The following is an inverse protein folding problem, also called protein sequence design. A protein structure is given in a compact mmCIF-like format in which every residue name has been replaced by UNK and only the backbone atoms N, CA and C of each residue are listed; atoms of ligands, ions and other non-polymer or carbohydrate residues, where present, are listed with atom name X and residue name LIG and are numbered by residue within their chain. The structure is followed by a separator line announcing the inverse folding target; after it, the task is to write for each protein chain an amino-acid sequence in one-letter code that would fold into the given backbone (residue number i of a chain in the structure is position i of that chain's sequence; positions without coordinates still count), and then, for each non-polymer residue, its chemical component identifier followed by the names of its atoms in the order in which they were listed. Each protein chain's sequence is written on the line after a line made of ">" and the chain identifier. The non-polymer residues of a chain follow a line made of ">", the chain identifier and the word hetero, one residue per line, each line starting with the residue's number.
data_IF_162963292019
#
_entry.id   IF_162963292019
#
_cell.length_a   1.000
_cell.length_b   1.000
_cell.length_c   1.000
_cell.angle_alpha   90.00
_cell.angle_beta   90.00
_cell.angle_gamma   90.00
#
_symmetry.space_group_name_H-M   'P 1'
#
loop_
_entity.id
_entity.type
_entity.pdbx_description
1 polymer ?
#
# COMPACT_ATOMS: atom_id res chain seq x y z
N UNK A 1 11.60 1.90 -14.59
CA UNK A 1 13.08 1.69 -14.66
C UNK A 1 13.66 1.55 -14.78
N UNK A 2 14.75 1.53 -15.33
CA UNK A 2 16.09 1.01 -16.48
C UNK A 2 17.31 0.60 -15.91
N UNK A 3 17.56 0.86 -14.28
CA UNK A 3 18.17 0.48 -13.77
C UNK A 3 17.82 0.12 -12.43
N UNK A 4 17.13 -0.83 -11.58
CA UNK A 4 16.94 -1.40 -10.42
C UNK A 4 17.86 -2.79 -10.51
N UNK A 5 18.42 -2.27 -9.63
CA UNK A 5 19.42 -3.21 -8.68
C UNK A 5 18.39 -3.86 -7.60
N UNK A 6 18.19 -4.60 -7.85
CA UNK A 6 17.42 -5.52 -6.82
C UNK A 6 17.42 -7.11 -6.77
N UNK A 7 17.34 -7.27 -5.62
CA UNK A 7 17.73 -8.94 -4.79
C UNK A 7 16.44 -9.43 -5.05
N UNK A 8 15.52 -10.43 -6.11
CA UNK A 8 14.65 -10.53 -5.98
C UNK A 8 13.87 -11.82 -5.75
N UNK A 9 14.64 -12.74 -5.41
CA UNK A 9 14.39 -14.15 -5.43
C UNK A 9 14.60 -14.18 -3.38
N UNK A 10 13.23 -14.18 -3.17
CA UNK A 10 13.28 -14.21 -1.47
C UNK A 10 12.95 -15.67 -1.15
N UNK A 11 13.64 -16.44 -0.67
CA UNK A 11 13.07 -17.89 -0.05
C UNK A 11 11.77 -17.65 0.85
N UNK A 12 10.97 -18.66 0.73
CA UNK A 12 10.08 -19.00 2.10
C UNK A 12 10.70 -19.60 3.16
N UNK A 13 10.65 -19.45 4.16
CA UNK A 13 10.80 -20.44 5.19
C UNK A 13 10.62 -21.82 5.03
N UNK A 14 10.36 -22.74 4.11
CA UNK A 14 10.48 -23.98 3.34
C UNK A 14 11.31 -24.28 2.17
N UNK A 15 12.37 -22.75 2.25
CA UNK A 15 13.06 -22.54 0.95
C UNK A 15 12.72 -22.51 -0.09
N UNK A 16 11.45 -22.28 -0.76
CA UNK A 16 10.47 -22.48 -1.98
C UNK A 16 10.34 -21.03 -2.44
N UNK A 17 10.59 -20.56 -3.77
CA UNK A 17 11.01 -19.47 -4.17
C UNK A 17 10.01 -18.89 -3.89
N UNK A 18 9.53 -17.53 -3.76
CA UNK A 18 8.68 -16.63 -3.27
C UNK A 18 8.45 -16.03 -4.81
N UNK A 19 7.43 -16.08 -5.53
CA UNK A 19 6.62 -15.08 -6.75
C UNK A 19 6.45 -14.57 -6.73
N UNK A 20 6.02 -13.40 -5.31
CA UNK A 20 5.72 -12.25 -4.80
C UNK A 20 6.38 -11.56 -4.79
N UNK A 21 7.82 -11.65 -4.26
CA UNK A 21 8.85 -10.85 -4.48
C UNK A 21 8.68 -9.40 -4.78
N UNK A 22 8.95 -8.07 -4.85
CA UNK A 22 8.91 -7.18 -5.58
C UNK A 22 7.68 -6.61 -5.64
N UNK A 23 6.46 -7.55 -5.88
CA UNK A 23 5.07 -6.81 -5.85
C UNK A 23 4.53 -5.73 -4.74
N UNK A 24 3.15 -5.21 -5.25
CA UNK A 24 3.16 -3.89 -4.27
C UNK A 24 3.78 -2.50 -3.67
N UNK A 25 4.19 -2.25 -4.79
CA UNK A 25 5.31 -1.01 -4.95
C UNK A 25 4.68 -0.06 -3.94
N UNK A 26 4.67 0.44 -3.60
CA UNK A 26 5.08 1.56 -2.42
C UNK A 26 5.87 3.07 -2.76
N UNK A 27 5.78 4.13 -3.15
CA UNK A 27 7.00 5.28 -3.67
C UNK A 27 6.07 6.57 -2.89
N UNK A 28 7.08 6.97 -2.51
CA UNK A 28 7.27 8.43 -1.61
C UNK A 28 8.48 9.20 -1.55
N UNK A 29 7.76 10.63 -2.32
CA UNK A 29 8.89 11.86 -2.13
C UNK A 29 9.23 12.06 -0.95
N UNK A 30 10.27 11.86 0.04
CA UNK A 30 10.54 12.57 0.96
C UNK A 30 12.23 13.79 0.98
N UNK A 31 12.02 14.85 1.42
CA UNK A 31 12.64 15.77 0.88
C UNK A 31 13.45 15.92 -0.17
N UNK A 32 12.83 15.91 -1.21
CA UNK A 32 13.49 15.39 -2.59
C UNK A 32 14.51 14.56 -3.22
N UNK A 33 14.33 13.65 -2.65
CA UNK A 33 14.40 12.33 -3.09
C UNK A 33 13.26 11.11 -3.11
N UNK A 34 13.17 9.86 -3.95
CA UNK A 34 12.13 9.04 -3.91
C UNK A 34 12.59 7.64 -2.94
N UNK A 35 11.21 7.48 -2.37
CA UNK A 35 11.98 5.94 -2.03
C UNK A 35 10.85 4.99 -1.81
N UNK A 36 11.31 3.96 -2.47
CA UNK A 36 10.32 2.53 -3.16
C UNK A 36 10.67 1.27 -1.77
N UNK A 37 9.35 1.18 -1.49
CA UNK A 37 9.53 0.00 -0.94
C UNK A 37 8.11 -1.42 -1.99
N UNK A 38 9.32 -2.28 -1.56
CA UNK A 38 8.10 -3.92 -2.29
C UNK A 38 7.96 -4.78 -1.61
N UNK A 39 7.09 -5.83 -1.79
CA UNK A 39 6.37 -6.65 -1.33
C UNK A 39 7.90 -7.27 -0.80
N UNK A 40 8.42 -8.13 0.65
CA UNK A 40 8.74 -9.34 0.25
C UNK A 40 10.10 -8.76 0.02
N UNK A 41 11.01 -7.72 0.22
CA UNK A 41 11.79 -7.08 0.08
C UNK A 41 12.78 -6.64 1.37
N UNK A 42 14.00 -7.74 1.24
CA UNK A 42 15.15 -7.15 2.44
C UNK A 42 15.50 -5.60 2.75
N UNK A 43 15.15 -5.11 2.08
CA UNK A 43 14.92 -3.59 1.93
C UNK A 43 14.34 -2.80 1.22
N UNK A 44 14.84 -1.74 1.02
CA UNK A 44 14.06 -0.58 -0.30
C UNK A 44 14.84 -0.16 -1.32
N UNK A 45 14.40 1.19 -1.62
CA UNK A 45 15.14 1.63 -3.31
C UNK A 45 15.06 3.14 -2.88
N UNK A 46 16.49 3.70 -2.90
CA UNK A 46 16.50 5.14 -3.07
C UNK A 46 16.85 5.97 -4.43
N UNK A 47 15.97 7.56 -5.13
CA UNK A 47 16.12 7.59 -6.31
C UNK A 47 16.24 8.89 -6.10
N UNK A 48 16.73 10.16 -7.18
CA UNK A 48 16.43 11.13 -6.92
C UNK A 48 15.56 11.78 -8.57
N UNK A 49 15.49 10.72 -9.39
CA UNK A 49 15.38 11.13 -10.63
C UNK A 49 14.04 10.17 -11.17
N UNK A 50 14.12 8.49 -9.99
CA UNK A 50 13.12 7.98 -10.24
C UNK A 50 13.35 7.25 -11.31
N UNK A 51 14.54 7.21 -12.36
CA UNK A 51 15.32 6.63 -13.60
C UNK A 51 16.35 5.50 -12.71
N UNK A 52 17.00 6.27 -11.98
CA UNK A 52 18.42 5.95 -11.10
C UNK A 52 18.05 5.63 -9.99
N UNK A 53 17.96 4.19 -9.04
CA UNK A 53 17.60 3.71 -8.12
C UNK A 53 18.77 2.93 -7.55
N UNK A 54 19.19 3.07 -5.88
CA UNK A 54 20.04 2.16 -5.31
C UNK A 54 19.10 1.68 -4.02
N UNK A 55 19.96 0.96 -4.18
CA UNK A 55 19.42 -0.11 -3.39
C UNK A 55 19.80 0.19 -1.14
N UNK A 56 19.35 0.58 -0.66
CA UNK A 56 19.17 0.83 0.55
C UNK A 56 19.16 -0.15 1.64
N UNK A 57 20.35 -1.48 1.98
CA UNK A 57 19.95 -1.95 2.92
C UNK A 57 19.81 -1.68 4.18
N UNK A 58 18.88 -2.05 5.09
CA UNK A 58 18.67 -1.50 6.79
C UNK A 58 19.29 -2.03 7.43
N UNK A 59 19.76 -1.19 8.15
CA UNK A 59 20.43 -1.25 9.27
C UNK A 59 19.76 -2.42 10.88
N UNK A 60 18.86 -1.41 10.81
CA UNK A 60 18.23 -1.90 12.45
C UNK A 60 16.44 -1.67 12.22
N UNK A 61 15.84 -2.51 12.89
CA UNK A 61 14.34 -2.52 13.29
C UNK A 61 13.63 -2.42 11.49
N UNK A 62 14.18 -3.28 10.95
CA UNK A 62 13.78 -3.47 9.74
C UNK A 62 12.78 -5.09 9.83
N UNK A 63 11.93 -4.80 9.47
CA UNK A 63 10.85 -6.43 9.05
C UNK A 63 11.46 -7.83 8.72
N UNK A 64 11.92 -8.72 9.35
CA UNK A 64 13.22 -9.82 9.76
C UNK A 64 13.32 -10.44 8.20
N UNK A 65 12.22 -10.02 7.51
CA UNK A 65 11.87 -11.46 6.13
C UNK A 65 11.51 -10.09 5.13
N UNK A 66 11.47 -8.93 5.29
CA UNK A 66 10.59 -7.84 4.58
C UNK A 66 8.90 -8.63 5.10
N UNK A 67 7.90 -7.65 4.63
CA UNK A 67 6.49 -7.78 4.80
C UNK A 67 6.04 -7.20 3.57
N UNK A 68 4.27 -8.53 3.05
CA UNK A 68 3.56 -7.93 2.15
C UNK A 68 3.10 -6.31 2.14
N UNK A 69 2.68 -6.01 0.86
CA UNK A 69 2.77 -4.79 0.87
C UNK A 69 3.01 -3.37 1.29
N UNK A 70 3.58 -2.84 1.71
CA UNK A 70 4.63 -2.08 2.35
C UNK A 70 3.57 -0.78 1.78
N UNK A 71 3.41 0.40 2.79
CA UNK A 71 2.57 1.43 2.61
C UNK A 71 3.45 2.37 2.74
N UNK A 72 4.26 3.26 2.62
CA UNK A 72 4.72 4.55 3.28
C UNK A 72 3.91 5.84 3.02
N UNK A 73 4.52 6.91 4.18
CA UNK A 73 3.55 8.20 4.48
C UNK A 73 4.78 9.13 4.60
N UNK A 74 5.03 9.88 4.15
CA UNK A 74 5.56 11.20 4.91
C UNK A 74 4.92 11.96 5.13
N UNK A 75 5.14 12.38 6.18
CA UNK A 75 4.61 13.28 7.47
C UNK A 75 5.32 14.94 7.32
N UNK A 76 4.96 15.83 6.03
CA UNK A 76 5.90 17.09 6.37
C UNK A 76 7.17 17.29 6.15
N UNK A 77 7.46 16.30 5.38
CA UNK A 77 9.12 15.82 5.68
C UNK A 77 10.08 16.13 6.24
N UNK A 78 9.38 15.64 7.58
CA UNK A 78 9.87 15.76 9.15
C UNK A 78 10.16 14.12 9.43
N UNK A 79 9.79 13.00 9.45
CA UNK A 79 9.13 11.73 9.37
C UNK A 79 8.81 11.03 8.66
N UNK A 80 9.03 9.97 7.48
CA UNK A 80 8.86 8.71 7.20
C UNK A 80 8.44 7.62 7.88
N UNK A 81 6.85 7.00 7.86
CA UNK A 81 6.52 6.42 8.19
C UNK A 81 6.57 5.16 7.15
N UNK A 82 6.70 3.76 8.00
CA UNK A 82 5.96 3.02 7.17
C UNK A 82 5.86 1.79 7.74
N UNK A 83 4.53 1.16 7.18
CA UNK A 83 3.75 -0.33 7.69
C UNK A 83 4.21 -1.13 6.45
N UNK A 84 3.51 -2.00 6.60
CA UNK A 84 3.23 -3.67 5.98
C UNK A 84 2.84 -4.97 6.62
N UNK A 85 2.14 -5.53 6.40
CA UNK A 85 1.80 -7.12 6.94
C UNK A 85 2.61 -8.08 6.76
N UNK A 86 3.49 -8.37 8.05
CA UNK A 86 4.11 -9.47 8.15
C UNK A 86 4.10 -11.03 8.64
N UNK A 87 2.72 -10.61 8.60
CA UNK A 87 1.59 -12.19 8.51
C UNK A 87 1.20 -12.41 10.03
N UNK A 88 1.24 -11.09 10.84
CA UNK A 88 0.32 -11.45 12.28
C UNK A 88 0.57 -9.89 12.96
N UNK A 89 1.60 -10.08 13.35
CA UNK A 89 1.92 -8.54 14.53
C UNK A 89 3.15 -7.65 13.93
N UNK A 90 2.23 -6.79 13.36
CA UNK A 90 3.63 -5.43 13.03
C UNK A 90 3.69 -4.37 14.38
N UNK A 91 4.69 -3.65 13.67
CA UNK A 91 4.82 -2.45 14.01
C UNK A 91 4.94 -1.27 13.32
N UNK A 92 4.30 -0.01 13.43
CA UNK A 92 4.74 0.81 12.28
C UNK A 92 6.41 1.48 12.64
N UNK A 93 7.43 1.45 11.54
CA UNK A 93 8.27 1.92 11.19
C UNK A 93 8.68 3.19 10.88
N UNK A 94 9.45 4.00 11.24
CA UNK A 94 9.18 5.64 11.45
C UNK A 94 11.04 5.78 11.27
N UNK A 95 11.32 6.63 10.25
CA UNK A 95 12.58 7.41 10.62
C UNK A 95 12.76 8.84 9.92
N UNK A 96 13.72 9.51 10.31
CA UNK A 96 13.42 10.72 9.65
C UNK A 96 15.01 11.18 8.43
N UNK A 97 15.35 9.62 8.37
CA UNK A 97 16.69 9.98 7.34
C UNK A 97 16.91 8.14 6.75
N UNK A 98 15.96 8.04 5.84
CA UNK A 98 16.06 6.82 5.22
C UNK A 98 16.78 6.75 4.46
N UNK A 99 17.76 6.92 4.14
CA UNK A 99 19.07 6.54 3.14
C UNK A 99 20.22 6.54 4.14
N UNK A 100 19.73 6.06 5.73
CA UNK A 100 20.62 5.60 6.55
C UNK A 100 20.17 4.34 6.55
N UNK A 101 19.67 3.50 6.16
CA UNK A 101 18.33 2.30 6.46
C UNK A 101 18.49 2.02 7.67
N UNK A 102 18.72 2.98 8.96
CA UNK A 102 18.09 2.81 10.05
C UNK A 102 16.28 3.11 10.40
N UNK A 103 15.94 2.60 11.19
CA UNK A 103 14.73 2.69 11.73
C UNK A 103 14.28 2.22 13.02
N UNK A 104 13.31 2.96 13.42
CA UNK A 104 12.51 3.20 14.82
C UNK A 104 11.04 2.41 14.84
N UNK A 105 10.68 1.81 15.96
CA UNK A 105 9.86 1.23 15.65
C UNK A 105 8.62 1.91 16.94
N UNK A 106 7.69 2.46 16.30
CA UNK A 106 6.46 2.76 17.79
C UNK A 106 6.24 1.83 18.33
N UNK A 107 5.87 1.73 19.40
CA UNK A 107 5.84 1.01 20.28
C UNK A 107 4.52 0.17 20.55
N UNK A 108 3.58 0.62 19.81
CA UNK A 108 2.34 -0.02 19.42
C UNK A 108 2.29 -1.32 18.26
N UNK A 109 1.86 -2.21 18.82
CA UNK A 109 1.67 -3.51 18.09
C UNK A 109 0.05 -3.53 17.93
N UNK A 110 0.15 -3.81 16.36
CA UNK A 110 -1.07 -4.15 15.77
C UNK A 110 -0.94 -5.19 14.98
N UNK A 111 -2.34 -5.60 15.08
CA UNK A 111 -2.37 -7.32 14.82
C UNK A 111 -3.47 -7.04 13.62
N UNK A 112 -3.27 -8.57 12.68
CA UNK A 112 -4.33 -8.73 11.72
C UNK A 112 -4.36 -7.75 10.70
N UNK A 113 -3.55 -7.18 10.58
CA UNK A 113 -3.78 -5.91 9.20
C UNK A 113 -3.36 -6.34 8.20
N UNK A 114 -4.13 -6.63 7.01
CA UNK A 114 -3.47 -7.12 5.78
C UNK A 114 -3.87 -6.19 4.88
N UNK A 115 -2.70 -6.11 4.24
CA UNK A 115 -2.21 -4.58 3.09
C UNK A 115 -2.58 -3.21 3.96
N UNK A 116 -1.71 -2.89 5.23
CA UNK A 116 -2.30 -1.81 6.35
C UNK A 116 -1.34 -0.67 5.30
N UNK A 117 -2.13 0.32 5.14
CA UNK A 117 -2.23 1.78 4.57
C UNK A 117 -1.92 3.07 6.29
N UNK A 118 -1.23 3.64 6.21
CA UNK A 118 -0.70 4.89 7.18
C UNK A 118 -0.92 6.27 6.78
N UNK A 119 -2.05 6.67 6.98
CA UNK A 119 -2.35 7.80 6.59
C UNK A 119 -2.36 8.92 8.10
N UNK A 120 -1.60 10.02 7.61
CA UNK A 120 -1.71 11.69 8.58
C UNK A 120 -2.40 12.87 8.36
N UNK A 121 -2.90 12.96 8.62
CA UNK A 121 -3.41 13.98 7.77
C UNK A 121 -2.86 15.89 8.28
N UNK A 122 -3.46 16.43 7.40
CA UNK A 122 -2.49 18.18 7.80
C UNK A 122 -2.64 18.64 9.18
N UNK A 123 -3.68 17.93 10.32
CA UNK A 123 -4.22 18.18 11.29
C UNK A 123 -3.71 17.91 11.93
N UNK A 124 -2.99 16.44 12.02
CA UNK A 124 -1.87 15.76 12.48
C UNK A 124 -2.62 14.34 13.16
N UNK A 125 -4.14 14.04 12.96
CA UNK A 125 -4.58 13.24 12.90
C UNK A 125 -4.40 12.05 11.81
N UNK A 126 -3.87 10.68 12.80
CA UNK A 126 -3.73 9.17 12.09
C UNK A 126 -4.71 8.38 12.18
N UNK A 127 -4.22 8.08 10.82
CA UNK A 127 -5.62 6.86 10.77
C UNK A 127 -4.90 5.43 9.97
N UNK A 128 -5.79 4.44 10.42
CA UNK A 128 -4.58 3.19 9.63
C UNK A 128 -6.54 2.61 8.73
N UNK A 129 -5.52 2.41 7.64
CA UNK A 129 -6.91 1.50 6.59
C UNK A 129 -6.07 0.14 6.37
N UNK A 130 -6.73 -0.84 6.29
CA UNK A 130 -6.58 -2.23 5.47
C UNK A 130 -7.60 -3.05 4.93
N UNK A 131 -6.81 -3.95 4.39
CA UNK A 131 -8.30 -4.77 3.82
C UNK A 131 -7.81 -6.07 2.60
N UNK A 132 -7.47 -7.31 2.74
CA UNK A 132 -7.65 -7.97 1.66
C UNK A 132 -8.92 -8.90 1.76
N UNK A 133 -9.37 -9.35 0.78
CA UNK A 133 -10.61 -10.62 1.25
C UNK A 133 -11.50 -10.43 0.14
N UNK A 134 -12.22 -11.53 -0.16
CA UNK A 134 -13.49 -11.90 -1.19
C UNK A 134 -14.99 -11.81 -0.34
N UNK A 135 -14.57 -11.39 1.46
CA UNK A 135 -15.44 -11.76 2.12
C UNK A 135 -15.70 -10.25 3.26
N UNK A 136 -14.55 -9.60 3.58
CA UNK A 136 -14.59 -8.52 4.30
C UNK A 136 -14.45 -7.09 3.27
N UNK A 137 -15.05 -6.30 4.20
CA UNK A 137 -14.81 -4.77 3.52
C UNK A 137 -13.26 -4.47 3.99
N UNK A 138 -12.95 -3.27 2.85
CA UNK A 138 -11.99 -2.59 3.34
C UNK A 138 -12.50 -1.88 4.27
N UNK A 139 -11.53 -1.56 6.10
CA UNK A 139 -11.70 -0.83 6.95
C UNK A 139 -10.89 -0.14 7.48
N UNK A 140 -11.56 1.01 8.63
CA UNK A 140 -10.41 1.80 9.11
C UNK A 140 -10.61 1.91 10.27
N UNK A 141 -9.95 2.66 10.81
CA UNK A 141 -9.84 3.22 12.53
C UNK A 141 -8.93 4.83 12.43
N UNK A 142 -9.42 5.42 13.08
CA UNK A 142 -8.48 6.36 14.10
C UNK A 142 -7.58 6.06 14.91
N UNK A 143 -6.11 6.24 14.75
CA UNK A 143 -4.94 6.49 15.86
C UNK A 143 -4.62 7.48 16.37
N UNK A 144 -4.08 7.60 17.66
CA UNK A 144 -3.87 8.26 18.83
C UNK A 144 -2.58 8.55 18.80
N UNK A 145 -1.97 9.32 17.62
CA UNK A 145 -1.14 8.95 17.41
C UNK A 145 0.13 10.14 18.90
N UNK A 146 -0.72 10.85 19.45
CA UNK A 146 0.35 11.69 21.22
C UNK A 146 0.22 10.48 21.78
N UNK A 147 -0.54 9.03 21.65
CA UNK A 147 -0.81 8.27 22.87
C UNK A 147 0.51 7.28 21.93
N UNK A 148 1.38 7.22 20.61
CA UNK A 148 2.29 5.81 20.44
C UNK A 148 1.41 5.08 19.22
N UNK A 149 0.33 5.76 18.50
CA UNK A 149 -0.55 5.53 17.34
C UNK A 149 -1.34 3.90 18.29
N UNK A 150 -1.88 4.68 19.45
CA UNK A 150 -2.82 3.35 19.53
C UNK A 150 -4.12 3.66 18.85
N UNK A 151 -4.94 2.32 19.25
CA UNK A 151 -5.82 2.62 18.19
C UNK A 151 -7.02 3.71 19.15
N UNK A 152 -7.83 4.34 18.50
CA UNK A 152 -9.05 5.87 19.03
C UNK A 152 -10.16 5.65 18.57
N UNK A 153 -10.92 5.10 19.08
CA UNK A 153 -12.37 4.48 18.76
C UNK A 153 -12.81 3.63 18.33
N UNK A 154 -13.67 3.31 17.54
CA UNK A 154 -14.21 1.87 16.92
C UNK A 154 -13.51 2.10 15.56
N UNK A 155 -13.58 0.92 15.05
CA UNK A 155 -13.60 0.33 13.89
C UNK A 155 -14.16 0.26 12.59
N UNK A 156 -14.18 1.51 11.76
CA UNK A 156 -14.96 1.09 10.35
C UNK A 156 -14.79 0.70 8.94
N UNK A 157 -16.25 -0.09 8.74
CA UNK A 157 -16.60 -0.30 7.42
C UNK A 157 -16.57 0.75 6.68
N UNK A 158 -15.74 0.81 5.83
CA UNK A 158 -15.85 1.51 4.37
C UNK A 158 -16.18 1.41 3.27
N UNK A 159 -16.44 0.42 2.09
CA UNK A 159 -16.52 0.01 1.01
C UNK A 159 -16.57 -1.77 1.13
N UNK A 160 -17.35 -1.99 0.62
CA UNK A 160 -17.46 -3.93 -0.14
C UNK A 160 -17.13 -4.32 -1.09
N UNK A 161 -16.81 -5.21 -1.28
CA UNK A 161 -16.68 -5.93 -2.78
C UNK A 161 -18.14 -5.77 -3.40
N UNK A 162 -18.17 -5.29 -4.91
CA UNK A 162 -19.82 -5.05 -5.22
C UNK A 162 -19.52 -5.47 -6.52
N UNK A 163 -19.30 -6.86 -6.91
CA UNK A 163 -19.50 -7.71 -8.17
C UNK A 163 -20.16 -7.10 -8.81
N UNK A 164 -21.54 -7.61 -8.65
CA UNK A 164 -22.91 -6.94 -9.42
C UNK A 164 -22.67 -5.99 -10.41
N UNK A 165 -22.20 -4.72 -9.55
CA UNK A 165 -21.94 -3.36 -10.24
C UNK A 165 -20.85 -3.09 -10.28
N UNK A 166 -19.69 -3.94 -9.90
CA UNK A 166 -18.36 -3.49 -10.46
C UNK A 166 -17.53 -4.71 -11.05
N UNK A 167 -17.95 -5.02 -12.08
CA UNK A 167 -17.82 -6.19 -12.94
C UNK A 167 -16.26 -6.66 -13.24
N UNK A 168 -15.48 -5.49 -13.04
CA UNK A 168 -14.57 -5.91 -12.88
C UNK A 168 -13.48 -6.14 -11.96
N UNK A 169 -13.88 -6.02 -10.74
CA UNK A 169 -13.73 -6.87 -9.70
C UNK A 169 -14.14 -8.53 -9.48
N UNK A 170 -14.22 -9.17 -10.55
CA UNK A 170 -14.83 -10.28 -10.74
C UNK A 170 -13.34 -11.20 -10.98
N UNK A 171 -12.61 -12.35 -10.31
CA UNK A 171 -11.92 -13.08 -10.28
C UNK A 171 -12.00 -13.77 -12.42
N UNK A 172 -10.76 -14.70 -12.51
CA UNK A 172 -10.68 -15.06 -13.73
C UNK A 172 -9.50 -14.23 -14.84
N UNK A 173 -8.64 -14.50 -15.68
CA UNK A 173 -8.72 -14.00 -16.82
C UNK A 173 -9.85 -13.42 -17.74
N UNK A 174 -9.55 -12.09 -17.84
CA UNK A 174 -10.51 -11.17 -18.65
C UNK A 174 -11.68 -11.41 -17.80
N UNK A 175 -11.77 -11.45 -16.79
CA UNK A 175 -13.03 -11.55 -15.19
C UNK A 175 -13.83 -12.62 -15.55
N UNK A 176 -13.51 -13.54 -16.08
CA UNK A 176 -14.59 -14.75 -16.91
C UNK A 176 -15.12 -15.53 -15.31
N UNK A 177 -14.60 -15.75 -14.35
CA UNK A 177 -14.73 -16.73 -12.92
C UNK A 177 -15.89 -16.16 -12.82
N UNK A 178 -17.24 -17.54 -12.79
CA UNK A 178 -18.40 -16.59 -12.70
C UNK A 178 -18.72 -17.81 -11.13
N UNK A 179 -17.63 -18.59 -10.54
CA UNK A 179 -17.95 -19.35 -9.18
C UNK A 179 -17.19 -18.79 -8.28
N UNK A 180 -16.20 -18.56 -8.31
CA UNK A 180 -15.16 -18.19 -6.97
C UNK A 180 -15.67 -16.65 -6.61
N UNK A 181 -16.24 -15.82 -7.47
CA UNK A 181 -16.28 -14.32 -6.92
C UNK A 181 -15.56 -13.30 -7.40
N UNK A 182 -14.86 -12.74 -6.68
CA UNK A 182 -13.96 -11.64 -6.72
C UNK A 182 -13.22 -11.29 -5.60
N UNK A 183 -12.49 -10.14 -5.88
CA UNK A 183 -11.90 -9.62 -4.24
C UNK A 183 -11.30 -8.27 -4.71
N UNK A 184 -11.11 -7.54 -3.24
CA UNK A 184 -10.20 -6.26 -2.97
C UNK A 184 -9.24 -5.86 -1.84
N UNK A 185 -8.27 -5.69 -2.47
CA UNK A 185 -7.32 -5.42 -1.20
C UNK A 185 -6.62 -3.94 -1.16
N UNK A 186 -5.83 -3.82 -0.54
CA UNK A 186 -4.89 -3.14 -0.96
C UNK A 186 -5.21 -1.32 -0.75
N UNK A 187 -5.98 -1.07 -0.01
CA UNK A 187 -5.98 0.53 0.19
C UNK A 187 -5.59 1.34 0.37
N UNK A 188 -5.01 2.31 -0.26
CA UNK A 188 -3.87 3.00 -0.47
C UNK A 188 -5.26 4.48 -0.49
N UNK A 189 -4.93 5.80 0.57
CA UNK A 189 -5.64 6.92 0.96
C UNK A 189 -4.52 7.95 0.67
N UNK A 190 -5.24 8.79 -0.70
CA UNK A 190 -4.30 10.44 -1.09
C UNK A 190 -4.98 11.17 -0.35
N UNK A 191 -4.94 12.34 0.01
CA UNK A 191 -5.71 13.72 -0.36
C UNK A 191 -4.87 14.45 -1.42
N UNK A 192 -6.07 15.14 -1.99
CA UNK A 192 -5.45 15.73 -3.18
C UNK A 192 -6.56 17.20 -3.16
N UNK A 193 -6.39 18.27 -3.09
CA UNK A 193 -7.64 19.19 -3.16
C UNK A 193 -8.75 19.15 -2.27
N UNK A 194 -8.20 18.82 -0.96
CA UNK A 194 -9.33 18.69 -0.10
C UNK A 194 -10.17 17.86 -0.16
N UNK A 195 -9.69 16.96 -0.75
CA UNK A 195 -10.52 15.31 -0.81
C UNK A 195 -9.47 14.21 -0.98
N UNK A 196 -10.23 13.73 -0.18
CA UNK A 196 -9.54 11.82 -0.11
C UNK A 196 -9.78 10.76 -0.63
N UNK A 197 -8.91 10.31 -1.93
CA UNK A 197 -9.02 9.26 -2.88
C UNK A 197 -8.42 8.57 -2.02
N UNK A 198 -9.39 7.44 -1.75
CA UNK A 198 -8.82 5.79 -1.75
C UNK A 198 -8.87 4.33 -3.07
N UNK A 199 -7.59 4.34 -2.92
CA UNK A 199 -7.16 3.66 -4.11
C UNK A 199 -7.35 2.08 -3.39
N UNK A 200 -7.39 0.91 -4.72
CA UNK A 200 -7.51 -0.41 -3.99
C UNK A 200 -7.32 -1.33 -5.04
N UNK A 201 -6.71 -2.22 -4.79
CA UNK A 201 -6.60 -3.21 -5.63
C UNK A 201 -7.65 -4.47 -6.26
N UNK A 202 -8.43 -4.96 -7.54
CA UNK A 202 -8.68 -5.96 -7.54
C UNK A 202 -8.46 -6.24 -8.88
N UNK A 203 -8.67 -7.73 -9.41
CA UNK A 203 -9.58 -9.26 -8.22
C UNK A 203 -8.66 -9.80 -7.66
N UNK A 204 -7.49 -9.63 -7.84
CA UNK A 204 -6.25 -10.08 -7.65
C UNK A 204 -5.01 -10.98 -8.51
N UNK A 205 -3.88 -10.51 -7.88
CA UNK A 205 -2.75 -10.47 -8.27
C UNK A 205 -2.26 -11.43 -9.21
N UNK A 206 -2.82 -12.82 -9.08
CA UNK A 206 -3.15 -13.82 -9.98
C UNK A 206 -3.58 -13.72 -11.45
N UNK A 207 -4.16 -12.78 -11.86
CA UNK A 207 -5.05 -12.46 -12.74
C UNK A 207 -4.64 -11.73 -13.44
N UNK A 208 -4.68 -11.45 -15.16
CA UNK A 208 -4.02 -10.27 -16.07
C UNK A 208 -4.79 -9.10 -16.03
N UNK A 209 -6.19 -9.18 -15.47
CA UNK A 209 -7.32 -8.04 -15.17
C UNK A 209 -6.83 -7.31 -13.84
N UNK A 210 -5.58 -7.60 -13.10
CA UNK A 210 -5.75 -6.93 -11.84
C UNK A 210 -5.65 -5.24 -11.93
N UNK A 211 -6.11 -4.95 -11.02
CA UNK A 211 -6.36 -3.44 -11.62
C UNK A 211 -6.60 -2.54 -10.18
N UNK A 212 -6.49 -1.13 -10.34
CA UNK A 212 -6.89 -0.32 -9.29
C UNK A 212 -8.14 0.52 -9.73
N UNK A 213 -9.12 0.59 -8.54
CA UNK A 213 -9.93 1.36 -8.37
C UNK A 213 -9.49 2.63 -7.66
N UNK A 214 -10.44 3.40 -7.64
CA UNK A 214 -10.58 4.86 -6.56
C UNK A 214 -12.14 4.85 -6.19
N UNK A 215 -12.07 5.36 -4.66
CA UNK A 215 -13.12 5.66 -3.92
C UNK A 215 -12.92 6.74 -3.44
N UNK A 216 -14.18 8.11 -3.37
CA UNK A 216 -13.63 9.39 -3.40
C UNK A 216 -14.48 9.87 -2.06
N UNK A 217 -14.32 10.49 -0.99
CA UNK A 217 -14.77 11.09 0.24
C UNK A 217 -14.20 12.21 0.27
N UNK A 218 -15.08 13.26 1.92
CA UNK A 218 -14.92 14.47 1.57
C UNK A 218 -13.97 14.51 3.27
N UNK A 219 -13.85 13.11 3.84
CA UNK A 219 -13.25 12.73 5.13
C UNK A 219 -12.46 11.33 4.96
N UNK A 220 -10.95 11.46 5.64
CA UNK A 220 -10.48 10.06 5.64
C UNK A 220 -11.40 9.08 6.08
N UNK A 221 -11.97 8.81 6.65
CA UNK A 221 -13.29 7.59 7.35
C UNK A 221 -14.56 7.68 6.49
N UNK A 222 -14.39 8.33 5.34
CA UNK A 222 -15.74 8.70 4.65
C UNK A 222 -16.65 9.41 4.98
N UNK A 223 -18.06 8.81 4.49
CA UNK A 223 -18.35 7.97 3.74
C UNK A 223 -17.95 8.16 2.02
N UNK A 224 -17.34 6.90 1.95
CA UNK A 224 -17.42 6.98 0.19
C UNK A 224 -17.70 6.55 -1.05
N UNK A 225 -17.85 7.47 -1.67
CA UNK A 225 -18.37 7.34 -3.86
C UNK A 225 -17.69 6.96 -4.26
N UNK A 226 -18.12 5.64 -4.63
CA UNK A 226 -17.35 4.63 -5.97
C UNK A 226 -17.20 5.66 -6.80
N UNK A 227 -15.91 5.66 -8.16
CA UNK A 227 -15.58 6.66 -8.86
C UNK A 227 -16.13 6.02 -10.38
N UNK A 228 -17.01 6.24 -11.40
CA UNK A 228 -17.21 6.16 -12.39
C UNK A 228 -16.79 5.72 -13.71
N UNK A 229 -15.60 5.91 -13.39
CA UNK A 229 -14.30 5.75 -14.39
C UNK A 229 -13.20 4.40 -13.60
N UNK A 230 -13.35 3.99 -13.08
CA UNK A 230 -13.26 2.99 -12.58
C UNK A 230 -13.17 1.37 -13.59
N UNK A 231 -12.13 0.46 -13.55
CA UNK A 231 -10.47 0.94 -12.88
C UNK A 231 -9.72 2.25 -13.64
N UNK A 232 -9.16 2.73 -12.60
CA UNK A 232 -8.23 3.48 -13.05
C UNK A 232 -6.63 3.12 -13.64
N UNK A 233 -6.37 2.00 -13.48
CA UNK A 233 -5.03 0.91 -13.48
C UNK A 233 -5.69 0.14 -14.12
N UNK A 234 -5.57 -0.09 -15.19
CA UNK A 234 -6.33 -1.65 -16.13
C UNK A 234 -5.34 -2.10 -17.61
N UNK A 235 -4.38 -2.67 -17.18
CA UNK A 235 -3.47 -3.49 -18.41
C UNK A 235 -3.82 -4.70 -18.36
N UNK A 236 -4.72 -5.18 -19.47
CA UNK A 236 -4.66 -6.88 -19.16
C UNK A 236 -4.40 -7.53 -20.24
N UNK A 237 -3.39 -7.22 -20.75
CA UNK A 237 -2.37 -7.66 -21.97
C UNK A 237 -1.27 -6.89 -22.20
N UNK A 238 -0.13 -7.37 -23.08
CA UNK A 238 1.24 -7.22 -23.50
C UNK A 238 2.05 -7.46 -22.83
N UNK A 239 3.10 -7.02 -22.95
CA UNK A 239 4.63 -6.91 -21.98
C UNK A 239 4.24 -7.39 -20.76
N UNK A 240 3.71 -6.39 -19.77
CA UNK A 240 3.24 -6.31 -18.66
C UNK A 240 2.01 -6.40 -18.25
N UNK A 241 1.34 -6.90 -17.52
CA UNK A 241 -0.19 -6.91 -17.60
C UNK A 241 -0.50 -7.02 -16.08
N UNK A 242 -1.75 -6.95 -15.37
CA UNK A 242 -2.29 -7.02 -14.24
C UNK A 242 -1.84 -6.28 -13.11
N UNK A 243 -1.80 -4.77 -13.52
CA UNK A 243 -1.55 -3.49 -12.52
C UNK A 243 -2.08 -2.89 -11.61
N UNK A 244 -2.84 -3.86 -10.67
CA UNK A 244 -3.08 -3.44 -9.52
C UNK A 244 -2.58 -3.04 -8.17
N UNK A 245 -2.84 -3.10 -7.30
CA UNK A 245 -2.12 -2.44 -6.14
C UNK A 245 -0.87 -2.05 -5.55
N UNK A 246 -1.24 -0.51 -7.03
CA UNK A 246 -0.20 -0.07 -6.83
C UNK A 246 -0.18 1.44 -5.66
N UNK A 247 0.78 2.06 -5.79
CA UNK A 247 0.60 3.61 -4.79
C UNK A 247 0.79 4.46 -5.35
N UNK A 248 -0.34 5.94 -5.05
CA UNK A 248 -0.51 6.90 -5.74
C UNK A 248 0.65 8.02 -5.34
N UNK A 249 1.46 8.50 -6.05
CA UNK A 249 2.58 9.68 -5.39
C UNK A 249 2.36 10.67 -5.86
N UNK A 250 2.14 11.71 -5.03
CA UNK A 250 1.69 13.16 -5.82
C UNK A 250 2.81 13.89 -6.13
N UNK A 251 3.36 14.57 -7.14
CA UNK A 251 4.87 14.92 -7.72
C UNK A 251 4.07 16.54 -8.01
N UNK A 252 4.88 17.27 -6.93
CA UNK A 252 4.54 18.51 -7.31
C UNK A 252 6.24 19.19 -8.19
N UNK A 253 5.17 19.53 -9.37
CA UNK A 253 6.67 19.72 -10.17
C UNK A 253 6.22 21.55 -10.18
N UNK A 254 6.93 22.19 -9.89
CA UNK A 254 7.26 23.56 -10.26
C UNK A 254 6.86 24.46 -11.35
N UNK A 255 5.82 24.45 -11.46
CA UNK A 255 5.27 25.48 -12.74
C UNK A 255 6.56 26.43 -12.96
#
# INVERSE_FOLDING_TARGET
>A
PLNIDYTYMIYNSDKSISYRSGADPAVVEFRGEYYMFVTRSHGYWRSRDLLNWEFVRPGRNWYPQGCNAPAAHNYKDSVLYVTGDPSGSMSILYTDNPASGNWEAVPAILHNLQDPDLFIDDDGKAYMFWGSSNVYPIRGMELDKNRRFIKKGETKELFNLDMPKHGWERFGENHTDTVLGGYIEGPWLTKHNGKYYMQYGAPGTEFNVYADGVYVADYPMGPYTYQKHNPVSYKPGGYMNGAGHGSTCLLYTSD
#
